data_IF_792558940542
#
_entry.id   IF_792558940542
#
_cell.length_a   1.000
_cell.length_b   1.000
_cell.length_c   1.000
_cell.angle_alpha   90.00
_cell.angle_beta   90.00
_cell.angle_gamma   90.00
#
_symmetry.space_group_name_H-M   'P 1'
#
loop_
_entity.id
_entity.type
_entity.pdbx_description
1 polymer ?
#
# COMPACT_ATOMS: atom_id res chain seq x y z
N UNK A 1 -76.60 37.55 7.18
CA UNK A 1 -76.29 36.09 6.32
C UNK A 1 -74.68 36.27 5.94
N UNK A 2 -74.32 35.09 6.17
CA UNK A 2 -72.58 34.27 5.91
C UNK A 2 -72.29 35.23 5.01
N UNK A 3 -70.72 35.70 4.97
CA UNK A 3 -69.41 34.49 5.44
C UNK A 3 -68.86 33.86 3.95
N UNK A 4 -67.78 34.24 3.30
CA UNK A 4 -67.31 33.89 2.55
C UNK A 4 -65.74 34.39 2.14
N UNK A 5 -64.79 33.76 3.22
CA UNK A 5 -63.64 33.99 2.95
C UNK A 5 -62.67 33.47 1.77
N UNK A 6 -62.15 33.82 0.63
CA UNK A 6 -60.81 33.66 0.18
C UNK A 6 -59.67 33.60 0.61
N UNK A 7 -58.73 32.38 0.19
CA UNK A 7 -57.64 32.36 0.43
C UNK A 7 -56.33 32.87 0.43
N UNK A 8 -56.05 33.40 1.99
CA UNK A 8 -54.55 33.89 1.80
C UNK A 8 -53.44 32.40 1.15
N UNK A 9 -52.60 33.02 0.04
CA UNK A 9 -51.24 32.18 0.45
C UNK A 9 -50.42 32.67 0.48
N UNK A 10 -49.76 31.61 1.92
CA UNK A 10 -48.75 32.16 2.36
C UNK A 10 -47.24 31.97 1.27
N UNK A 11 -46.73 33.31 1.55
CA UNK A 11 -45.52 33.38 0.69
C UNK A 11 -44.40 31.99 1.13
N UNK A 12 -43.85 31.51 0.07
CA UNK A 12 -43.27 30.53 0.18
C UNK A 12 -41.59 30.59 0.66
N UNK A 13 -41.82 29.80 2.12
CA UNK A 13 -40.53 29.75 2.73
C UNK A 13 -39.25 29.42 2.00
N UNK A 14 -38.38 30.00 1.50
CA UNK A 14 -36.96 29.51 1.08
C UNK A 14 -36.49 28.88 2.55
N UNK A 15 -36.18 27.44 2.38
CA UNK A 15 -35.54 26.67 3.68
C UNK A 15 -34.20 27.02 3.10
N UNK A 16 -33.62 27.82 3.91
CA UNK A 16 -31.63 28.07 3.45
C UNK A 16 -31.36 26.38 3.83
N UNK A 17 -30.46 26.32 2.46
CA UNK A 17 -29.50 24.43 2.09
C UNK A 17 -28.87 24.40 3.59
N UNK A 18 -28.65 23.92 4.52
CA UNK A 18 -27.08 23.81 5.26
C UNK A 18 -26.46 23.48 4.42
N UNK A 19 -25.73 24.33 4.23
CA UNK A 19 -24.15 23.67 3.61
C UNK A 19 -23.49 22.75 5.07
N UNK A 20 -23.73 21.59 4.49
CA UNK A 20 -23.70 20.68 5.76
C UNK A 20 -22.07 20.14 5.20
N UNK A 21 -20.71 20.83 5.43
CA UNK A 21 -19.57 20.28 5.19
C UNK A 21 -19.69 19.50 6.27
N UNK A 22 -19.75 17.93 6.03
CA UNK A 22 -19.58 17.25 6.83
C UNK A 22 -18.15 17.19 7.45
N UNK A 23 -17.74 17.28 8.67
CA UNK A 23 -16.46 17.10 9.07
C UNK A 23 -16.70 15.67 9.59
N UNK A 24 -15.63 15.01 7.88
CA UNK A 24 -14.78 14.26 8.18
C UNK A 24 -14.52 14.02 9.85
N UNK A 25 -15.11 13.06 10.57
CA UNK A 25 -14.02 12.85 11.95
C UNK A 25 -13.22 12.14 11.28
N UNK A 26 -11.86 12.60 12.09
CA UNK A 26 -10.68 12.54 11.45
C UNK A 26 -10.10 11.01 12.04
N UNK A 27 -10.56 9.55 11.37
CA UNK A 27 -10.44 8.16 11.62
C UNK A 27 -9.07 7.91 11.47
N UNK A 28 -8.37 7.88 12.91
CA UNK A 28 -6.69 7.37 12.72
C UNK A 28 -6.63 6.38 11.51
N UNK A 29 -5.36 7.33 10.43
CA UNK A 29 -5.12 6.36 9.58
C UNK A 29 -4.57 5.06 9.48
N UNK A 30 -4.61 4.46 8.32
CA UNK A 30 -4.09 3.13 8.43
C UNK A 30 -2.74 3.10 7.55
N UNK A 31 -2.30 1.86 7.74
CA UNK A 31 -1.08 1.94 7.18
C UNK A 31 -1.26 0.68 5.99
N UNK A 32 -1.17 0.52 4.80
CA UNK A 32 -0.73 -0.48 3.80
C UNK A 32 0.42 -1.21 4.47
N UNK A 33 0.59 -2.33 4.78
CA UNK A 33 1.82 -3.12 5.22
C UNK A 33 2.72 -4.08 3.92
N UNK A 34 1.62 -3.69 3.33
CA UNK A 34 2.14 -4.81 2.00
C UNK A 34 1.62 -5.18 0.66
N UNK A 35 1.92 -3.82 0.16
CA UNK A 35 1.44 -3.18 -1.66
C UNK A 35 2.70 -3.38 -2.52
N UNK A 36 2.62 -3.97 -3.84
CA UNK A 36 3.32 -4.46 -4.76
C UNK A 36 3.05 -2.77 -5.86
N UNK A 37 3.87 -2.28 -5.77
CA UNK A 37 3.33 -0.93 -6.16
C UNK A 37 4.38 -0.77 -7.59
N UNK A 38 5.09 -1.31 -7.49
CA UNK A 38 6.09 -1.52 -8.88
C UNK A 38 5.46 -2.11 -9.95
N UNK A 39 4.48 -3.66 -9.40
CA UNK A 39 3.70 -4.11 -10.67
C UNK A 39 2.76 -3.16 -11.09
N UNK A 40 1.71 -1.90 -10.53
CA UNK A 40 1.17 -0.61 -10.80
C UNK A 40 1.73 -0.04 -12.50
N UNK A 41 0.89 -0.01 -13.42
CA UNK A 41 0.70 1.37 -14.49
C UNK A 41 1.02 2.34 -13.66
N UNK A 42 0.37 2.58 -12.73
CA UNK A 42 0.24 3.87 -11.95
C UNK A 42 0.25 3.83 -11.05
N UNK A 43 1.54 4.08 -10.26
CA UNK A 43 1.36 3.59 -8.79
C UNK A 43 1.57 5.20 -8.30
N UNK A 44 1.44 6.24 -8.15
CA UNK A 44 1.14 7.34 -8.15
C UNK A 44 -0.34 7.81 -8.06
N UNK A 45 -1.09 7.54 -8.58
CA UNK A 45 -2.72 8.00 -9.08
C UNK A 45 -3.13 6.75 -7.78
N UNK A 46 -2.69 5.31 -7.75
CA UNK A 46 -3.18 4.50 -6.59
C UNK A 46 -2.69 5.00 -5.11
N UNK A 47 -1.32 5.83 -5.25
CA UNK A 47 -1.19 6.50 -4.05
C UNK A 47 -2.24 7.22 -3.42
N UNK A 48 -2.47 8.84 -4.27
CA UNK A 48 -3.58 9.51 -4.03
C UNK A 48 -4.75 8.75 -3.61
N UNK A 49 -5.29 7.78 -4.73
CA UNK A 49 -6.51 7.42 -4.03
C UNK A 49 -6.52 6.94 -2.78
N UNK A 50 -5.19 6.08 -1.78
CA UNK A 50 -5.03 5.54 -1.09
C UNK A 50 -4.91 6.81 0.18
N UNK A 51 -4.18 7.83 -0.17
CA UNK A 51 -4.18 8.79 0.54
C UNK A 51 -5.55 9.75 1.14
N UNK A 52 -6.43 9.93 -0.04
CA UNK A 52 -7.75 10.05 0.19
C UNK A 52 -8.99 9.21 0.69
N UNK A 53 -8.00 7.64 0.55
CA UNK A 53 -9.16 6.91 2.05
C UNK A 53 -8.63 6.78 3.00
N UNK A 54 -7.56 7.32 3.77
CA UNK A 54 -6.78 7.52 4.79
C UNK A 54 -6.13 6.23 5.18
N UNK A 55 -5.06 5.57 3.59
CA UNK A 55 -4.35 5.48 3.83
C UNK A 55 -2.68 6.12 4.08
N UNK A 56 -1.98 6.30 4.87
CA UNK A 56 -1.04 7.38 5.43
C UNK A 56 0.00 7.10 4.96
N UNK A 57 0.67 5.81 5.11
CA UNK A 57 1.89 5.08 5.13
C UNK A 57 1.33 3.65 4.20
N UNK A 58 2.26 3.54 3.23
CA UNK A 58 2.37 2.09 2.52
C UNK A 58 3.96 1.82 2.61
N UNK A 59 4.60 0.20 2.83
CA UNK A 59 5.10 -0.81 2.74
C UNK A 59 5.16 -1.17 1.38
N UNK A 60 5.78 -0.91 0.27
CA UNK A 60 5.81 -1.18 -0.80
C UNK A 60 6.89 -2.29 -1.09
N UNK A 61 6.87 -3.51 -1.45
CA UNK A 61 7.50 -4.82 -1.61
C UNK A 61 8.50 -4.89 -3.02
N UNK A 62 9.72 -5.42 -2.91
CA UNK A 62 10.50 -5.53 -3.28
C UNK A 62 10.72 -7.13 -3.70
N UNK A 63 10.78 -7.95 -4.42
CA UNK A 63 10.39 -9.10 -4.38
C UNK A 63 11.71 -10.04 -5.20
N UNK A 64 12.59 -9.21 -5.79
CA UNK A 64 13.74 -9.69 -6.30
C UNK A 64 14.64 -8.49 -6.85
N UNK A 65 16.12 -8.41 -7.02
CA UNK A 65 16.55 -7.64 -7.72
C UNK A 65 15.92 -6.27 -8.74
N UNK A 66 15.27 -6.30 -9.58
CA UNK A 66 14.39 -5.39 -10.25
C UNK A 66 13.39 -4.86 -9.48
N UNK A 67 12.64 -5.45 -9.05
CA UNK A 67 11.61 -4.88 -8.36
C UNK A 67 11.92 -4.44 -7.35
N UNK A 68 12.66 -4.68 -6.46
CA UNK A 68 13.26 -3.71 -5.46
C UNK A 68 14.02 -2.64 -5.75
N UNK A 69 15.12 -2.33 -6.87
CA UNK A 69 15.44 -1.06 -7.49
C UNK A 69 13.61 -0.46 -8.06
N UNK A 70 12.66 -0.65 -8.79
CA UNK A 70 11.16 -0.16 -8.62
C UNK A 70 10.94 0.53 -7.79
N UNK A 71 10.68 -0.15 -6.69
CA UNK A 71 10.13 -0.49 -5.19
C UNK A 71 10.44 1.30 -5.04
N UNK A 72 11.99 0.75 -4.12
CA UNK A 72 13.00 1.78 -4.01
C UNK A 72 12.86 3.56 -5.02
N UNK A 73 12.74 3.34 -5.92
CA UNK A 73 12.23 4.30 -7.15
C UNK A 73 11.50 5.28 -6.70
N UNK A 74 9.80 4.31 -6.69
CA UNK A 74 8.87 4.87 -5.87
C UNK A 74 8.86 5.79 -4.87
N UNK A 75 9.29 4.97 -3.64
CA UNK A 75 9.81 5.64 -2.39
C UNK A 75 10.51 6.53 -2.37
N UNK A 76 11.29 6.77 -2.95
CA UNK A 76 12.32 7.64 -3.31
C UNK A 76 11.43 9.28 -3.41
N UNK A 77 10.53 8.78 -4.59
CA UNK A 77 9.44 10.15 -4.99
C UNK A 77 8.34 10.09 -4.42
N UNK A 78 8.24 9.64 -3.66
CA UNK A 78 6.20 9.47 -2.85
C UNK A 78 6.74 9.51 -1.29
N UNK A 79 6.23 10.40 -0.71
CA UNK A 79 5.88 10.83 0.54
C UNK A 79 5.45 9.69 1.54
N UNK A 80 5.59 9.00 2.65
CA UNK A 80 5.08 8.37 3.42
C UNK A 80 5.23 6.52 2.41
N UNK A 81 5.68 6.40 1.63
CA UNK A 81 6.13 5.38 0.81
C UNK A 81 7.29 4.39 1.39
N UNK A 82 7.48 3.37 2.16
CA UNK A 82 8.54 2.85 2.71
C UNK A 82 8.82 1.54 2.15
N UNK A 83 10.22 0.94 2.09
CA UNK A 83 10.29 -0.13 1.26
C UNK A 83 10.58 -1.60 2.33
N UNK A 84 9.77 -2.75 1.77
CA UNK A 84 10.86 -3.86 2.02
C UNK A 84 11.24 -4.62 1.05
N UNK A 85 12.42 -5.37 1.03
CA UNK A 85 13.16 -6.44 -0.16
C UNK A 85 13.30 -7.15 0.66
N UNK A 86 13.20 -8.08 -0.66
CA UNK A 86 13.98 -9.38 -0.20
C UNK A 86 14.07 -10.49 -2.08
N UNK A 87 14.36 -11.66 -1.91
CA UNK A 87 14.03 -12.59 -3.08
C UNK A 87 12.94 -13.71 -2.70
N UNK A 88 11.83 -13.46 -3.52
CA UNK A 88 10.47 -14.16 -3.10
C UNK A 88 10.82 -15.65 -3.56
N UNK A 89 9.78 -16.38 -2.96
CA UNK A 89 10.42 -18.21 -2.84
C UNK A 89 10.63 -18.35 -4.43
N UNK A 90 9.29 -18.04 -5.36
CA UNK A 90 9.09 -18.14 -6.82
C UNK A 90 10.56 -17.94 -7.90
N UNK A 91 10.95 -17.21 -6.92
CA UNK A 91 12.54 -16.38 -7.80
C UNK A 91 13.83 -17.03 -6.98
N UNK A 92 13.51 -18.15 -5.85
CA UNK A 92 15.05 -18.95 -5.39
C UNK A 92 15.89 -19.06 -6.57
N UNK A 93 15.59 -19.83 -7.10
CA UNK A 93 16.31 -20.97 -8.35
C UNK A 93 16.93 -19.65 -9.20
N UNK A 94 17.06 -18.39 -9.51
CA UNK A 94 17.41 -17.30 -10.22
C UNK A 94 18.82 -16.98 -9.96
N UNK A 95 19.30 -17.80 -8.72
CA UNK A 95 20.78 -17.50 -8.31
C UNK A 95 20.89 -15.70 -7.91
N UNK A 96 19.90 -14.78 -7.47
CA UNK A 96 20.09 -13.80 -6.98
C UNK A 96 20.85 -13.87 -5.29
N UNK A 97 21.50 -12.92 -5.13
CA UNK A 97 22.36 -12.64 -4.14
C UNK A 97 21.03 -11.89 -2.87
N UNK A 98 20.59 -12.22 -1.51
CA UNK A 98 19.81 -11.60 -1.20
C UNK A 98 20.46 -10.16 -0.65
N UNK A 99 21.52 -10.36 -0.56
CA UNK A 99 22.52 -9.15 0.28
C UNK A 99 22.30 -8.02 -0.90
N UNK A 100 22.33 -8.08 -2.21
CA UNK A 100 22.69 -7.52 -3.14
C UNK A 100 20.90 -7.02 -3.72
N UNK A 101 19.76 -7.48 -3.38
CA UNK A 101 18.25 -7.17 -3.36
C UNK A 101 18.04 -5.87 -2.15
N UNK A 102 18.56 -5.99 -0.55
CA UNK A 102 18.02 -5.85 0.23
C UNK A 102 18.88 -4.77 0.53
N UNK A 103 18.14 -3.43 0.26
CA UNK A 103 19.01 -1.96 0.62
C UNK A 103 19.01 -1.51 1.96
N UNK A 104 19.84 -0.90 2.13
CA UNK A 104 20.52 -0.18 3.88
C UNK A 104 19.50 0.89 4.34
N UNK A 105 18.15 1.19 3.03
CA UNK A 105 16.91 2.07 3.06
C UNK A 105 16.09 1.11 3.70
N UNK A 106 15.87 0.09 3.12
CA UNK A 106 14.54 -0.67 3.51
C UNK A 106 14.13 -0.94 5.21
N UNK A 107 12.81 -1.27 5.38
CA UNK A 107 12.44 -1.10 6.87
C UNK A 107 12.15 -2.47 7.37
N UNK A 108 11.99 -3.51 6.17
CA UNK A 108 11.93 -5.03 6.34
C UNK A 108 12.67 -5.57 5.59
N UNK A 109 13.18 -6.88 5.74
CA UNK A 109 14.09 -7.89 5.08
C UNK A 109 12.25 -8.69 4.60
N UNK A 110 12.04 -8.70 2.78
CA UNK A 110 10.53 -9.34 2.78
C UNK A 110 10.10 -9.10 1.48
N UNK A 111 9.55 -9.67 0.81
CA UNK A 111 8.99 -10.74 1.28
C UNK A 111 9.40 -12.00 1.11
N UNK A 112 9.85 -12.57 1.88
CA UNK A 112 10.72 -13.51 1.77
C UNK A 112 10.25 -15.03 2.49
N UNK A 113 10.25 -15.88 2.29
CA UNK A 113 9.33 -17.32 2.80
C UNK A 113 9.51 -18.89 1.81
N UNK A 114 8.49 -19.17 1.89
CA UNK A 114 8.03 -20.58 0.94
C UNK A 114 6.95 -20.70 0.35
N UNK A 115 6.62 -20.71 -0.95
CA UNK A 115 5.80 -21.45 -1.40
C UNK A 115 5.91 -22.52 -2.18
N UNK A 116 4.70 -23.30 -1.59
CA UNK A 116 4.76 -24.73 -2.43
C UNK A 116 3.45 -25.34 -3.01
N UNK A 117 2.95 -23.99 -3.61
CA UNK A 117 1.58 -24.08 -4.57
C UNK A 117 1.82 -24.57 -5.48
N UNK A 118 2.77 -23.36 -6.04
CA UNK A 118 3.20 -23.11 -7.47
C UNK A 118 4.41 -24.05 -8.24
N UNK A 119 5.17 -24.36 -7.48
CA UNK A 119 6.69 -25.01 -8.11
C UNK A 119 7.33 -24.57 -8.55
N UNK A 120 7.14 -23.30 -8.64
CA UNK A 120 8.37 -22.23 -9.82
C UNK A 120 9.62 -22.43 -9.36
N UNK A 121 10.14 -22.84 -7.97
CA UNK A 121 11.69 -23.29 -7.49
C UNK A 121 11.50 -24.40 -6.52
N UNK A 122 12.69 -24.89 -6.78
CA UNK A 122 12.74 -26.12 -5.93
C UNK A 122 12.62 -25.65 -4.47
N UNK A 123 12.02 -26.90 -4.02
CA UNK A 123 11.80 -26.59 -2.42
C UNK A 123 12.78 -26.26 -1.32
N UNK A 124 13.99 -27.19 -1.94
CA UNK A 124 15.29 -27.25 -1.52
C UNK A 124 16.01 -25.73 -1.36
N UNK A 125 15.69 -24.99 -2.73
CA UNK A 125 16.69 -23.29 -3.34
C UNK A 125 15.60 -22.34 -2.51
N UNK A 126 14.28 -22.85 -2.23
CA UNK A 126 13.67 -22.06 -1.21
C UNK A 126 13.95 -21.53 0.05
N UNK A 127 14.08 -22.94 0.60
CA UNK A 127 14.52 -23.17 1.87
C UNK A 127 15.87 -22.76 2.18
N UNK A 128 17.07 -22.95 1.62
CA UNK A 128 18.12 -22.27 1.28
C UNK A 128 18.72 -20.96 1.64
N UNK A 129 17.61 -20.03 0.40
CA UNK A 129 17.20 -18.90 0.18
C UNK A 129 16.80 -17.80 1.32
N UNK A 130 15.47 -18.89 1.95
CA UNK A 130 14.97 -18.06 3.00
C UNK A 130 15.77 -18.04 4.37
N UNK A 131 16.66 -19.22 4.41
CA UNK A 131 17.50 -19.01 5.84
C UNK A 131 18.55 -18.12 5.62
N UNK A 132 19.08 -18.09 5.03
CA UNK A 132 20.09 -17.27 4.20
C UNK A 132 19.46 -15.60 4.29
N UNK A 133 18.07 -15.26 4.03
CA UNK A 133 17.46 -13.91 4.46
C UNK A 133 17.37 -13.69 6.01
N UNK A 134 16.75 -14.68 6.21
CA UNK A 134 16.47 -14.77 7.78
C UNK A 134 18.04 -14.21 8.64
N UNK A 135 19.21 -15.16 8.00
CA UNK A 135 20.49 -14.60 8.96
C UNK A 135 20.37 -13.14 8.36
N UNK A 136 20.43 -13.06 7.19
CA UNK A 136 20.66 -11.43 7.08
C UNK A 136 19.95 -10.02 7.54
N UNK A 137 18.64 -10.74 8.17
CA UNK A 137 17.82 -9.76 8.75
C UNK A 137 18.10 -9.91 10.04
N UNK A 138 18.71 -10.71 10.64
CA UNK A 138 19.41 -10.67 11.96
C UNK A 138 20.78 -9.77 11.99
N UNK A 139 21.14 -10.18 10.90
CA UNK A 139 22.66 -9.04 10.77
C UNK A 139 22.03 -7.69 10.99
N UNK A 140 20.97 -7.65 10.40
CA UNK A 140 20.65 -5.99 10.19
C UNK A 140 19.95 -5.40 11.41
N UNK A 141 18.86 -6.26 11.99
CA UNK A 141 18.44 -6.00 13.09
C UNK A 141 17.26 -5.52 13.31
#
# INVERSE_FOLDING_TARGET
MASRLGPHRPAGRTTPARAGAAVQEARPGVIDTHAHLDALEDAAGALERARAAGVRRVIAIGSGLASARATREIAEREAGVYVAAGVHPHQAADGEDPRSVISADAVAVGEIGLDFFRDYAPHDEQRRVFAAQLELAAELG
#
